data_IF_924555257123
#
_entry.id   IF_924555257123
#
_cell.length_a   1.000
_cell.length_b   1.000
_cell.length_c   1.000
_cell.angle_alpha   90.00
_cell.angle_beta   90.00
_cell.angle_gamma   90.00
#
_symmetry.space_group_name_H-M   'P 1'
#
loop_
_entity.id
_entity.type
_entity.pdbx_description
1 polymer ?
#
# COMPACT_ATOMS: atom_id res chain seq x y z
N UNK A 1 6.91 -0.19 -32.95
CA UNK A 1 7.71 0.76 -32.99
C UNK A 1 9.52 -0.14 -32.78
N UNK A 2 9.95 -0.70 -33.54
CA UNK A 2 11.55 -1.07 -32.76
C UNK A 2 11.91 -0.32 -31.55
N UNK A 3 12.00 -0.05 -30.63
CA UNK A 3 12.82 -0.23 -29.59
C UNK A 3 14.15 0.24 -30.18
N UNK A 4 14.98 1.49 -29.75
CA UNK A 4 16.36 0.93 -30.01
C UNK A 4 16.62 0.14 -28.60
N UNK A 5 17.62 -0.69 -29.08
CA UNK A 5 17.80 -1.83 -27.85
C UNK A 5 19.39 -1.15 -27.69
N UNK A 6 19.37 -0.96 -26.46
CA UNK A 6 20.65 -0.46 -25.78
C UNK A 6 21.89 -1.42 -26.04
N UNK A 7 22.85 -0.30 -26.32
CA UNK A 7 24.14 -1.16 -27.07
C UNK A 7 25.00 -2.08 -26.00
N UNK A 8 25.38 -3.43 -26.36
CA UNK A 8 25.62 -4.20 -25.84
C UNK A 8 27.39 -3.52 -24.65
N UNK A 9 27.64 -2.61 -25.19
CA UNK A 9 28.73 -1.86 -25.03
C UNK A 9 28.38 -0.63 -24.19
N UNK A 10 27.39 -0.25 -23.90
CA UNK A 10 26.70 0.75 -23.58
C UNK A 10 26.92 0.01 -21.98
N UNK A 11 26.22 -1.36 -21.88
CA UNK A 11 26.08 -1.86 -20.79
C UNK A 11 27.40 -2.19 -20.16
N UNK A 12 28.01 -2.53 -20.77
CA UNK A 12 29.49 -3.47 -20.38
C UNK A 12 30.08 -2.29 -19.35
N UNK A 13 29.69 -1.14 -20.02
CA UNK A 13 30.54 0.47 -19.25
C UNK A 13 29.72 0.81 -18.10
N UNK A 14 27.92 0.97 -18.04
CA UNK A 14 27.72 0.70 -16.82
C UNK A 14 27.57 -0.02 -15.91
N UNK A 15 28.30 -1.40 -15.94
CA UNK A 15 28.65 -2.47 -15.28
C UNK A 15 29.69 -1.99 -14.34
N UNK A 16 30.96 -1.29 -15.29
CA UNK A 16 32.26 -0.94 -15.04
C UNK A 16 31.91 0.61 -13.77
N UNK A 17 31.84 0.02 -12.58
CA UNK A 17 31.80 1.32 -11.00
C UNK A 17 29.92 1.45 -10.73
N UNK A 18 29.60 0.20 -11.15
CA UNK A 18 28.33 0.51 -10.28
C UNK A 18 28.35 -0.68 -9.34
N UNK A 19 28.25 -0.42 -7.62
CA UNK A 19 28.46 -1.54 -6.65
C UNK A 19 27.36 -2.15 -6.41
N UNK A 20 26.11 -2.43 -7.18
CA UNK A 20 24.84 -2.70 -6.90
C UNK A 20 25.10 -4.22 -8.03
N UNK A 21 23.86 -4.73 -8.71
CA UNK A 21 23.99 -5.35 -9.89
C UNK A 21 23.25 -4.99 -10.86
N UNK A 22 23.38 -5.26 -12.22
CA UNK A 22 22.85 -4.62 -13.84
C UNK A 22 22.66 -6.13 -14.12
N UNK A 23 21.22 -6.51 -14.54
CA UNK A 23 20.76 -7.37 -15.04
C UNK A 23 19.64 -7.16 -16.09
N UNK A 24 20.01 -7.39 -16.90
CA UNK A 24 19.49 -7.59 -18.47
C UNK A 24 18.66 -8.93 -18.80
N UNK A 25 17.76 -9.16 -20.11
CA UNK A 25 17.37 -10.16 -20.45
C UNK A 25 18.05 -10.94 -20.90
N UNK A 26 19.62 -10.93 -21.05
CA UNK A 26 20.44 -12.02 -21.64
C UNK A 26 20.80 -12.97 -20.49
N UNK A 27 20.37 -12.44 -18.54
CA UNK A 27 20.83 -12.88 -17.45
C UNK A 27 19.28 -14.03 -17.29
N UNK A 28 20.32 -15.26 -16.85
CA UNK A 28 19.41 -16.32 -16.50
C UNK A 28 18.26 -15.97 -15.74
N UNK A 29 18.84 -15.32 -14.62
CA UNK A 29 17.43 -15.11 -14.04
C UNK A 29 16.61 -13.64 -14.10
N UNK A 30 16.79 -13.27 -14.74
CA UNK A 30 15.78 -11.77 -15.47
C UNK A 30 14.38 -12.25 -15.21
N UNK A 31 14.02 -13.18 -15.51
CA UNK A 31 12.42 -13.31 -15.23
C UNK A 31 11.60 -12.96 -13.68
N UNK A 32 13.01 -13.90 -12.73
CA UNK A 32 13.00 -13.82 -11.77
C UNK A 32 12.89 -12.46 -10.65
N UNK A 33 14.11 -12.04 -11.35
CA UNK A 33 14.36 -10.47 -11.01
C UNK A 33 13.75 -9.82 -11.55
N UNK A 34 12.75 -9.61 -12.36
CA UNK A 34 11.87 -8.53 -13.01
C UNK A 34 9.99 -8.93 -11.97
N UNK A 35 9.78 -10.00 -11.83
CA UNK A 35 8.55 -9.99 -11.29
C UNK A 35 7.99 -9.29 -10.03
N UNK A 36 7.21 -9.11 -10.17
CA UNK A 36 6.46 -8.39 -9.24
C UNK A 36 4.83 -8.91 -8.49
N UNK A 37 4.66 -8.22 -7.56
CA UNK A 37 3.42 -8.42 -6.79
C UNK A 37 2.22 -8.98 -7.70
N UNK A 38 1.81 -8.06 -8.81
CA UNK A 38 0.61 -8.20 -9.43
C UNK A 38 1.12 -9.30 -11.05
N UNK A 39 0.99 -10.72 -10.56
CA UNK A 39 1.29 -11.17 -11.85
C UNK A 39 1.08 -10.66 -13.22
N UNK A 40 -0.14 -9.78 -13.36
CA UNK A 40 -0.79 -9.04 -15.02
C UNK A 40 0.32 -8.57 -15.28
N UNK A 41 1.14 -7.59 -14.59
CA UNK A 41 2.33 -6.93 -15.00
C UNK A 41 3.30 -7.44 -15.82
N UNK A 42 3.51 -7.75 -16.79
CA UNK A 42 4.71 -8.44 -17.87
C UNK A 42 5.50 -7.33 -18.52
N UNK A 43 5.76 -6.12 -18.05
CA UNK A 43 6.24 -5.18 -19.19
C UNK A 43 8.06 -5.68 -18.50
N UNK A 44 8.48 -5.88 -20.01
CA UNK A 44 10.28 -6.32 -20.05
C UNK A 44 11.24 -5.17 -20.08
N UNK A 45 12.16 -4.38 -19.17
CA UNK A 45 13.00 -3.66 -18.81
C UNK A 45 13.91 -4.17 -19.79
N UNK A 46 14.92 -3.39 -20.21
CA UNK A 46 16.31 -3.59 -21.05
C UNK A 46 16.96 -3.54 -20.18
N UNK A 47 16.97 -3.16 -18.76
CA UNK A 47 17.90 -2.72 -18.05
C UNK A 47 17.30 -2.99 -16.18
N UNK A 48 17.99 -3.90 -15.30
CA UNK A 48 17.25 -3.86 -13.81
C UNK A 48 18.60 -3.35 -13.29
N UNK A 49 18.61 -1.95 -12.63
CA UNK A 49 19.49 -1.86 -11.89
C UNK A 49 19.15 -1.93 -10.61
N UNK A 50 19.65 -3.25 -9.55
CA UNK A 50 19.93 -3.63 -8.58
C UNK A 50 20.49 -2.24 -7.84
N UNK A 51 20.15 -1.08 -6.86
CA UNK A 51 21.05 -0.61 -6.51
C UNK A 51 21.53 -0.68 -4.95
N UNK A 52 22.54 -0.56 -4.37
CA UNK A 52 23.37 -0.56 -3.29
C UNK A 52 23.33 0.65 -2.84
N UNK A 53 23.54 1.51 -3.56
CA UNK A 53 24.35 2.87 -2.84
C UNK A 53 23.56 4.08 -3.47
N UNK A 54 23.14 5.57 -2.97
CA UNK A 54 22.98 6.38 -3.97
C UNK A 54 23.35 6.74 -5.01
N UNK A 55 24.70 6.37 -4.85
CA UNK A 55 25.48 6.91 -6.41
C UNK A 55 25.31 6.00 -7.92
N UNK A 56 24.45 4.23 -7.11
CA UNK A 56 24.57 3.76 -8.00
C UNK A 56 23.06 4.36 -8.70
N UNK A 57 22.11 4.82 -7.98
CA UNK A 57 20.84 5.26 -8.32
C UNK A 57 21.10 6.84 -9.44
N UNK A 58 22.13 7.22 -9.05
CA UNK A 58 22.72 8.76 -9.99
C UNK A 58 22.99 8.30 -11.03
N UNK A 59 23.96 6.95 -11.15
CA UNK A 59 24.47 6.41 -12.27
C UNK A 59 23.35 5.92 -12.98
N UNK A 60 22.68 4.99 -12.51
CA UNK A 60 21.14 4.32 -13.40
C UNK A 60 20.27 6.15 -13.98
N UNK A 61 20.55 6.98 -13.50
CA UNK A 61 19.20 7.96 -14.35
C UNK A 61 20.23 8.29 -15.11
N UNK A 62 21.60 8.78 -14.67
CA UNK A 62 22.41 9.00 -16.00
C UNK A 62 22.80 8.28 -17.15
N UNK A 63 22.37 7.32 -17.34
CA UNK A 63 22.37 6.13 -17.62
C UNK A 63 21.09 6.14 -18.48
N UNK A 64 19.83 5.83 -17.74
CA UNK A 64 18.63 5.96 -19.01
C UNK A 64 18.75 7.34 -20.12
N UNK A 65 19.11 8.72 -19.16
CA UNK A 65 19.06 9.88 -20.04
C UNK A 65 20.13 9.91 -21.08
N UNK A 66 20.87 9.01 -20.98
CA UNK A 66 22.14 9.36 -22.46
C UNK A 66 21.90 8.42 -22.99
N UNK A 67 20.68 7.18 -22.87
CA UNK A 67 20.31 6.18 -23.78
C UNK A 67 18.60 6.48 -24.02
N UNK A 68 18.01 7.74 -23.80
CA UNK A 68 16.44 7.85 -23.70
C UNK A 68 15.58 6.94 -23.37
N UNK A 69 16.54 6.11 -22.12
CA UNK A 69 15.04 5.31 -21.94
C UNK A 69 14.12 5.51 -20.46
N UNK A 70 12.54 5.30 -20.67
CA UNK A 70 12.04 5.66 -19.85
C UNK A 70 12.26 4.81 -18.02
N UNK A 71 12.00 5.52 -17.43
CA UNK A 71 12.38 4.95 -15.85
C UNK A 71 11.48 4.46 -15.10
N UNK A 72 11.39 3.39 -14.72
CA UNK A 72 10.79 3.36 -12.74
C UNK A 72 11.50 2.95 -11.84
N UNK A 73 11.01 2.96 -10.89
CA UNK A 73 11.39 2.78 -9.13
C UNK A 73 11.00 1.40 -8.57
N UNK A 74 11.48 0.71 -8.48
CA UNK A 74 11.24 -0.38 -7.32
C UNK A 74 11.45 -0.19 -6.31
N UNK A 75 10.69 -0.19 -5.29
CA UNK A 75 11.07 -0.55 -3.40
C UNK A 75 10.69 -1.59 -3.81
N UNK A 76 9.25 -1.99 -2.60
CA UNK A 76 8.93 -3.61 -2.70
C UNK A 76 7.96 -3.94 -3.73
N UNK A 77 7.63 -3.61 -5.07
CA UNK A 77 7.28 -3.90 -5.87
C UNK A 77 5.11 -4.26 -5.75
N UNK A 78 5.04 -3.97 -5.04
CA UNK A 78 3.10 -3.78 -4.75
C UNK A 78 2.54 -2.98 -5.63
N UNK A 79 3.04 -2.19 -6.37
CA UNK A 79 2.31 -1.03 -7.18
C UNK A 79 1.29 -2.33 -8.37
N UNK A 80 0.20 -2.49 -7.75
CA UNK A 80 -1.44 -2.92 -8.45
C UNK A 80 -1.22 -2.42 -9.63
N UNK A 81 -1.11 -1.02 -10.51
CA UNK A 81 -0.97 -0.25 -11.52
C UNK A 81 0.18 -0.52 -12.38
N UNK A 82 1.04 -1.67 -11.46
CA UNK A 82 2.61 -1.92 -12.43
C UNK A 82 3.41 -0.88 -12.51
N UNK A 83 3.21 0.40 -11.65
CA UNK A 83 4.26 1.34 -11.50
C UNK A 83 5.80 1.29 -11.27
N UNK A 84 6.45 0.19 -10.71
CA UNK A 84 7.31 -0.25 -10.68
C UNK A 84 8.12 -1.06 -11.47
N UNK A 85 7.69 -1.43 -12.55
CA UNK A 85 8.50 -2.06 -14.05
C UNK A 85 7.95 -0.84 -15.27
N UNK A 86 8.67 -0.95 -16.19
CA UNK A 86 8.48 -0.01 -17.44
C UNK A 86 9.05 -1.00 -18.46
N UNK A 87 8.09 -1.14 -19.74
CA UNK A 87 8.35 -2.05 -20.77
C UNK A 87 9.51 -1.19 -21.67
N UNK A 88 10.85 -1.73 -22.52
CA UNK A 88 11.60 -1.27 -23.06
C UNK A 88 12.44 -0.07 -22.28
N UNK A 89 12.57 -0.02 -21.02
CA UNK A 89 13.21 1.00 -20.12
C UNK A 89 14.44 0.67 -19.25
N UNK A 90 14.38 1.52 -17.93
CA UNK A 90 15.32 1.21 -16.70
C UNK A 90 14.66 1.06 -16.07
N UNK A 91 14.44 -0.17 -14.75
CA UNK A 91 14.12 -0.19 -13.55
C UNK A 91 15.53 0.07 -12.47
N UNK A 92 15.05 1.33 -11.22
CA UNK A 92 15.84 1.42 -10.30
C UNK A 92 15.00 0.44 -9.43
N UNK A 93 16.04 -0.38 -8.63
CA UNK A 93 15.67 -1.55 -8.00
C UNK A 93 16.07 -1.38 -6.79
N UNK A 94 15.51 -0.73 -6.02
CA UNK A 94 16.28 -0.47 -4.29
C UNK A 94 16.10 -1.82 -3.63
N UNK A 95 15.39 -2.82 -3.77
CA UNK A 95 15.73 -4.05 -2.66
C UNK A 95 17.18 -4.17 -2.14
N UNK A 96 17.75 -3.54 -2.68
CA UNK A 96 18.97 -3.82 -1.90
C UNK A 96 19.43 -2.87 -1.40
N UNK A 97 18.86 -1.89 -0.96
CA UNK A 97 19.31 -0.71 -0.39
C UNK A 97 17.95 -0.68 1.19
N UNK A 98 17.88 -1.77 1.50
CA UNK A 98 16.83 -1.98 2.87
C UNK A 98 17.06 -2.35 4.23
N UNK A 99 18.55 -1.26 4.76
CA UNK A 99 18.72 -1.92 5.65
C UNK A 99 17.75 -0.77 6.83
N UNK A 100 17.41 -1.07 7.59
CA UNK A 100 16.33 -0.57 9.30
C UNK A 100 17.55 -0.46 10.08
N UNK A 101 17.23 0.94 10.29
CA UNK A 101 18.06 1.17 11.82
C UNK A 101 16.90 2.35 12.71
N UNK A 102 16.84 1.61 14.66
CA UNK A 102 15.80 2.34 14.95
C UNK A 102 16.84 2.78 16.23
N UNK A 103 16.64 4.20 16.58
CA UNK A 103 16.54 5.16 17.51
C UNK A 103 15.85 4.96 19.16
N UNK A 104 16.33 3.85 19.99
CA UNK A 104 15.14 3.81 20.40
C UNK A 104 14.81 4.82 21.67
N UNK A 105 15.84 5.60 22.08
CA UNK A 105 15.82 6.89 23.17
C UNK A 105 15.32 8.11 22.05
N UNK A 106 15.62 8.27 21.09
CA UNK A 106 14.83 9.34 20.41
C UNK A 106 13.20 8.79 19.65
N UNK A 107 12.96 7.70 20.02
CA UNK A 107 11.95 6.82 19.21
C UNK A 107 12.23 7.20 17.60
N UNK A 108 12.97 7.08 17.07
CA UNK A 108 12.69 7.05 15.80
C UNK A 108 13.51 6.21 14.96
N UNK A 109 12.81 5.34 13.54
CA UNK A 109 13.95 4.64 12.73
C UNK A 109 13.64 5.60 11.72
N UNK A 110 14.74 4.80 10.49
CA UNK A 110 14.82 5.18 9.45
C UNK A 110 15.33 4.07 8.67
N UNK A 111 14.61 3.97 7.57
CA UNK A 111 14.12 2.51 6.42
C UNK A 111 14.83 3.16 4.92
N UNK A 112 15.62 2.21 4.43
CA UNK A 112 16.37 2.67 3.13
C UNK A 112 15.16 2.62 1.97
N UNK A 113 15.42 3.28 0.75
CA UNK A 113 13.97 3.03 0.06
C UNK A 113 13.74 1.70 -0.12
N UNK A 114 14.39 0.72 -0.52
CA UNK A 114 13.84 -0.70 -0.82
C UNK A 114 13.55 -1.50 0.49
N UNK A 115 13.29 -1.37 1.52
CA UNK A 115 12.86 -1.66 2.79
C UNK A 115 11.66 -2.47 2.73
N UNK A 116 10.82 -3.19 3.37
CA UNK A 116 9.76 -3.95 3.37
C UNK A 116 8.92 -3.70 4.85
N UNK A 117 7.90 -3.61 4.86
CA UNK A 117 7.08 -3.38 6.25
C UNK A 117 7.37 -4.15 6.99
N UNK A 118 7.57 -5.86 6.62
CA UNK A 118 8.45 -6.84 7.40
C UNK A 118 9.76 -6.55 7.92
N UNK A 119 10.77 -5.77 7.36
CA UNK A 119 12.05 -5.47 7.44
C UNK A 119 12.01 -4.49 9.12
N UNK A 120 10.85 -3.30 8.47
CA UNK A 120 10.78 -2.43 9.76
C UNK A 120 10.30 -2.55 11.00
N UNK A 121 9.50 -3.35 10.68
CA UNK A 121 8.73 -4.03 12.14
C UNK A 121 9.36 -4.74 12.95
N UNK A 122 9.94 -5.66 12.20
CA UNK A 122 11.30 -7.03 12.88
C UNK A 122 11.83 -5.89 13.53
N UNK A 123 12.46 -4.71 13.10
CA UNK A 123 13.32 -3.91 13.98
C UNK A 123 13.14 -3.20 15.08
N UNK A 124 12.00 -2.13 14.76
CA UNK A 124 11.17 -1.78 16.00
C UNK A 124 10.43 -2.60 17.26
N UNK A 125 10.26 -4.04 17.02
CA UNK A 125 9.42 -4.64 17.86
C UNK A 125 10.24 -5.07 18.92
N UNK A 126 11.70 -5.04 19.37
CA UNK A 126 12.66 -5.69 20.04
C UNK A 126 12.73 -4.61 21.10
N UNK A 127 12.22 -3.29 21.14
CA UNK A 127 12.23 -1.98 21.34
C UNK A 127 11.05 -2.13 22.41
N UNK A 128 9.81 -2.56 21.41
CA UNK A 128 8.42 -2.24 22.23
C UNK A 128 7.97 -1.15 21.28
N UNK A 129 8.60 -0.40 20.09
CA UNK A 129 8.06 0.71 19.38
C UNK A 129 7.58 0.18 17.98
N UNK A 130 6.75 0.90 17.55
CA UNK A 130 5.71 0.90 16.10
C UNK A 130 5.43 1.98 15.70
N UNK A 131 5.53 1.59 14.34
CA UNK A 131 4.99 3.03 13.23
C UNK A 131 3.80 2.31 12.62
N UNK A 132 2.73 3.20 12.30
CA UNK A 132 1.75 2.76 10.98
C UNK A 132 2.43 2.69 10.13
N UNK A 133 2.26 1.26 9.68
CA UNK A 133 3.00 0.50 8.20
C UNK A 133 1.66 0.11 6.90
N UNK A 134 2.22 -1.08 6.44
CA UNK A 134 0.97 -1.35 5.64
C UNK A 134 0.57 -2.57 6.13
N UNK A 135 -0.36 -2.80 5.58
CA UNK A 135 -1.01 -4.91 6.12
C UNK A 135 -0.65 -5.67 5.92
N UNK A 136 0.21 -5.86 4.83
CA UNK A 136 1.26 -6.68 4.13
C UNK A 136 2.53 -6.39 4.59
N UNK A 137 3.28 -7.00 4.92
CA UNK A 137 4.49 -7.55 5.48
C UNK A 137 5.45 -7.02 3.69
N UNK A 138 5.64 -8.08 3.16
CA UNK A 138 6.27 -7.79 1.69
C UNK A 138 5.91 -5.99 0.74
N UNK A 139 5.26 -5.60 1.73
CA UNK A 139 4.88 -3.70 1.15
C UNK A 139 6.08 -3.39 1.10
N UNK A 140 6.62 -2.50 0.39
CA UNK A 140 7.83 -1.59 0.41
C UNK A 140 7.45 -0.21 1.70
N UNK A 141 8.10 -0.23 2.08
CA UNK A 141 7.74 1.23 3.05
C UNK A 141 7.70 2.63 2.51
N UNK A 142 9.01 2.83 1.60
CA UNK A 142 9.07 4.38 0.49
C UNK A 142 7.84 4.13 -0.17
N UNK A 143 7.00 3.49 -0.88
CA UNK A 143 5.52 3.10 -2.02
C UNK A 143 4.84 3.57 -1.48
N UNK A 144 4.14 2.78 -0.07
CA UNK A 144 3.00 2.97 0.81
C UNK A 144 3.11 4.41 1.18
N UNK A 145 4.12 4.77 1.90
CA UNK A 145 4.24 5.97 2.72
C UNK A 145 4.30 7.22 1.83
N UNK A 146 4.76 7.34 0.58
CA UNK A 146 4.82 8.32 -0.56
C UNK A 146 3.43 8.56 -0.56
N UNK A 147 2.12 7.88 -0.80
CA UNK A 147 1.26 7.69 -0.89
C UNK A 147 0.29 7.92 -0.26
N UNK A 148 0.69 7.96 1.44
CA UNK A 148 -0.37 8.08 2.56
C UNK A 148 0.24 6.85 3.44
N UNK A 149 -0.18 5.86 3.32
CA UNK A 149 0.14 4.67 4.41
C UNK A 149 -0.73 3.85 4.80
N UNK A 150 -2.30 3.70 4.78
CA UNK A 150 -2.59 2.90 5.69
C UNK A 150 -2.61 1.00 5.89
N UNK A 151 -2.52 1.26 7.57
CA UNK A 151 -2.36 0.00 8.43
C UNK A 151 -3.53 -0.34 9.64
N UNK A 152 -3.23 -1.33 10.06
CA UNK A 152 -4.20 -2.16 11.42
C UNK A 152 -4.03 -0.94 12.61
N UNK A 153 -2.65 0.12 12.99
CA UNK A 153 -2.73 0.96 14.26
C UNK A 153 -3.13 2.09 13.10
N UNK A 154 -3.31 2.74 12.58
CA UNK A 154 -3.42 4.07 12.05
C UNK A 154 -5.08 5.07 12.63
N UNK A 155 -5.68 4.30 12.91
CA UNK A 155 -7.04 5.00 13.95
C UNK A 155 -6.28 5.64 15.27
N UNK A 156 -4.81 4.48 16.12
CA UNK A 156 -4.09 5.24 17.09
C UNK A 156 -3.57 6.15 16.70
N UNK A 157 -2.45 6.11 15.61
CA UNK A 157 -0.94 7.18 15.55
C UNK A 157 -0.99 7.36 14.09
N UNK A 158 -2.51 7.95 13.55
CA UNK A 158 -2.52 8.17 11.89
C UNK A 158 -1.53 7.59 10.52
N UNK A 159 -1.70 8.17 9.49
CA UNK A 159 -1.23 7.30 8.21
C UNK A 159 0.14 6.75 8.53
N UNK A 160 0.97 6.08 7.68
CA UNK A 160 2.64 6.29 7.94
C UNK A 160 3.02 7.36 7.14
N UNK A 161 2.53 8.05 6.39
CA UNK A 161 2.64 9.62 6.16
C UNK A 161 2.85 10.38 7.30
N UNK A 162 1.60 10.22 8.00
CA UNK A 162 1.94 11.14 9.29
C UNK A 162 2.87 11.16 10.48
N UNK A 163 3.59 10.01 10.24
CA UNK A 163 4.56 9.51 11.39
C UNK A 163 5.78 9.87 10.57
N UNK A 164 5.94 10.68 8.97
CA UNK A 164 7.26 10.92 8.45
C UNK A 164 7.61 12.09 9.16
N UNK A 165 9.10 12.13 9.60
CA UNK A 165 9.82 12.87 9.78
C UNK A 165 11.10 13.58 8.70
N UNK A 166 11.40 13.10 7.81
CA UNK A 166 12.40 13.21 6.30
C UNK A 166 12.21 12.25 5.86
N UNK A 167 12.49 12.76 4.53
CA UNK A 167 12.75 11.38 3.64
C UNK A 167 13.85 12.18 2.52
N UNK A 168 14.87 11.89 1.64
CA UNK A 168 16.14 11.92 1.25
C UNK A 168 15.52 11.03 0.01
N UNK A 169 15.54 12.01 -1.13
CA UNK A 169 15.12 11.59 -2.71
C UNK A 169 16.90 12.23 -3.02
N UNK A 170 16.59 10.99 -4.65
CA UNK A 170 17.54 11.67 -5.46
C UNK A 170 16.54 12.30 -6.52
N UNK A 171 16.50 13.41 -6.88
CA UNK A 171 15.75 14.06 -7.81
C UNK A 171 16.19 13.19 -9.51
N UNK A 172 15.69 13.90 -10.52
CA UNK A 172 15.63 13.65 -12.09
C UNK A 172 17.30 14.04 -12.52
N UNK A 173 17.81 15.18 -11.99
CA UNK A 173 19.10 15.66 -12.59
C UNK A 173 19.93 14.57 -11.67
N UNK A 174 19.76 14.10 -10.63
CA UNK A 174 21.09 13.48 -9.89
C UNK A 174 21.24 13.86 -8.60
N UNK A 175 20.53 15.20 -8.18
CA UNK A 175 20.58 16.18 -6.71
C UNK A 175 20.39 15.52 -5.73
N UNK A 176 21.02 14.66 -4.69
CA UNK A 176 20.55 14.43 -3.18
C UNK A 176 20.27 15.30 -2.75
N UNK A 177 18.84 15.38 -2.27
CA UNK A 177 18.00 16.56 -1.46
C UNK A 177 17.22 15.88 -0.16
N UNK A 178 17.34 16.50 0.78
CA UNK A 178 16.34 15.92 1.73
C UNK A 178 15.11 16.75 2.22
N UNK A 179 14.12 16.22 2.48
CA UNK A 179 13.04 17.00 2.42
C UNK A 179 12.44 16.15 3.92
N UNK A 180 12.40 18.08 4.70
CA UNK A 180 11.20 18.00 5.86
C UNK A 180 10.73 19.26 6.24
N UNK A 181 10.01 19.21 7.61
CA UNK A 181 9.18 20.35 7.90
C UNK A 181 10.34 21.86 7.93
N UNK A 182 11.52 21.53 7.93
CA UNK A 182 12.67 22.51 8.03
C UNK A 182 13.31 22.71 6.93
N UNK A 183 13.78 21.84 6.04
CA UNK A 183 14.20 21.82 4.67
C UNK A 183 13.55 20.86 4.00
N UNK A 184 13.73 22.41 2.94
CA UNK A 184 12.55 21.76 1.63
C UNK A 184 10.83 21.35 1.60
N UNK A 185 9.96 22.44 2.56
CA UNK A 185 8.89 22.23 3.53
C UNK A 185 7.87 22.00 2.14
N UNK A 186 8.17 22.18 0.85
CA UNK A 186 7.14 22.60 -0.10
C UNK A 186 7.47 20.65 -0.91
N UNK A 187 8.24 20.59 -1.13
CA UNK A 187 8.49 19.05 -1.31
C UNK A 187 7.88 18.05 -0.10
N UNK A 188 8.64 18.33 1.25
CA UNK A 188 8.21 17.49 1.61
C UNK A 188 6.55 17.17 2.05
N UNK A 189 5.92 18.25 2.03
CA UNK A 189 3.88 18.11 1.63
C UNK A 189 3.83 17.17 0.31
N UNK A 190 4.58 17.56 -0.28
CA UNK A 190 4.39 16.45 -1.95
C UNK A 190 4.71 14.89 -1.93
N UNK A 191 5.52 14.96 -0.75
CA UNK A 191 6.33 13.40 -0.54
C UNK A 191 4.78 12.33 0.53
N UNK A 192 3.73 13.81 1.26
CA UNK A 192 2.90 13.11 1.86
C UNK A 192 1.46 12.64 0.96
N UNK A 193 1.53 12.15 0.10
CA UNK A 193 0.85 11.82 -0.77
C UNK A 193 0.97 11.79 -2.63
N UNK A 194 1.58 12.34 -2.82
CA UNK A 194 2.46 12.42 -4.42
C UNK A 194 2.94 11.78 -4.58
N UNK A 195 3.27 10.77 -3.91
CA UNK A 195 4.31 9.27 -4.28
C UNK A 195 5.73 9.32 -4.84
N UNK A 196 6.11 8.73 -5.59
CA UNK A 196 7.51 8.79 -6.15
C UNK A 196 7.20 10.01 -7.35
N UNK A 197 6.61 10.62 -7.45
CA UNK A 197 6.61 11.83 -8.82
C UNK A 197 8.07 12.45 -8.83
N UNK A 198 8.46 12.93 -7.61
CA UNK A 198 9.26 13.65 -7.38
C UNK A 198 10.87 13.65 -7.58
N UNK A 199 11.17 12.17 -7.04
CA UNK A 199 12.54 11.53 -7.33
C UNK A 199 12.31 10.08 -6.88
N UNK A 200 13.52 10.24 -6.27
CA UNK A 200 14.24 8.01 -6.24
C UNK A 200 13.94 8.10 -4.44
N UNK A 201 13.26 7.78 -3.53
CA UNK A 201 13.32 8.21 -2.06
C UNK A 201 14.35 7.05 -1.62
N UNK A 202 15.64 7.29 -1.26
CA UNK A 202 16.46 6.52 -0.37
C UNK A 202 16.57 6.30 0.56
N UNK A 203 15.96 7.38 1.89
CA UNK A 203 16.06 7.21 3.02
C UNK A 203 14.79 7.87 3.20
N UNK A 204 13.83 7.01 4.54
CA UNK A 204 12.37 7.67 4.98
C UNK A 204 13.00 7.58 6.88
N UNK A 205 12.96 8.74 7.52
CA UNK A 205 12.74 8.74 8.95
C UNK A 205 11.57 8.78 9.61
N UNK A 206 11.15 8.12 10.34
CA UNK A 206 9.68 8.08 10.80
C UNK A 206 9.99 8.38 12.37
N UNK A 207 9.14 8.74 13.13
CA UNK A 207 8.01 8.82 14.17
C UNK A 207 7.99 7.65 14.73
N UNK A 208 8.54 6.41 15.85
CA UNK A 208 8.06 5.67 16.47
C UNK A 208 6.84 6.11 17.93
N UNK A 209 6.36 4.78 18.01
CA UNK A 209 5.05 4.79 19.07
C UNK A 209 5.38 3.95 20.10
N UNK A 210 5.02 4.54 21.39
CA UNK A 210 5.22 2.95 22.65
C UNK A 210 4.16 1.62 22.08
N UNK A 211 4.48 0.64 21.77
CA UNK A 211 3.51 -0.30 21.36
C UNK A 211 3.97 -2.03 21.87
N UNK A 212 3.95 -1.59 23.55
CA UNK A 212 4.56 -2.98 23.86
C UNK A 212 3.39 -4.20 24.32
N UNK A 213 2.02 -3.57 24.03
CA UNK A 213 0.62 -4.63 23.72
C UNK A 213 0.38 -4.56 22.28
N UNK A 214 0.00 -5.53 22.15
CA UNK A 214 -0.80 -5.47 20.66
C UNK A 214 -1.65 -6.99 20.58
N UNK A 215 -3.41 -6.59 20.63
CA UNK A 215 -4.37 -7.91 20.46
C UNK A 215 -5.09 -7.62 19.41
N UNK A 216 -5.41 -8.59 18.57
CA UNK A 216 -6.09 -9.31 17.64
C UNK A 216 -7.34 -10.01 18.34
N UNK A 217 -8.66 -9.62 17.78
CA UNK A 217 -10.21 -10.93 17.31
C UNK A 217 -10.08 -11.23 15.61
N UNK A 218 -9.90 -12.29 15.19
CA UNK A 218 -10.38 -12.59 13.55
C UNK A 218 -11.60 -13.30 14.10
N UNK A 219 -12.86 -13.16 13.87
CA UNK A 219 -13.81 -14.05 13.73
C UNK A 219 -14.93 -13.87 12.72
N UNK A 220 -15.23 -15.40 12.05
CA UNK A 220 -16.00 -15.75 11.02
C UNK A 220 -17.22 -16.11 11.07
N UNK A 221 -18.30 -16.03 10.04
CA UNK A 221 -19.79 -16.20 9.65
C UNK A 221 -19.69 -16.48 8.52
N UNK A 222 -20.58 -17.62 7.91
CA UNK A 222 -21.04 -17.98 6.92
C UNK A 222 -21.53 -16.74 5.73
N UNK A 223 -21.38 -16.23 4.43
CA UNK A 223 -21.48 -15.15 3.90
C UNK A 223 -22.67 -14.50 3.93
N UNK A 224 -23.63 -14.90 4.17
CA UNK A 224 -25.08 -14.73 4.23
C UNK A 224 -25.33 -14.39 5.60
N UNK A 225 -24.89 -14.35 6.13
CA UNK A 225 -25.26 -13.68 7.69
C UNK A 225 -24.26 -12.26 7.69
N UNK A 226 -23.12 -11.88 6.78
CA UNK A 226 -22.61 -10.90 6.67
C UNK A 226 -23.02 -9.68 6.79
N UNK A 227 -24.83 -8.82 6.08
CA UNK A 227 -25.41 -8.29 6.67
C UNK A 227 -25.56 -7.24 7.70
N UNK A 228 -25.81 -8.91 8.71
CA UNK A 228 -26.30 -8.46 10.20
C UNK A 228 -24.72 -8.06 10.85
N UNK A 229 -23.97 -8.76 10.63
CA UNK A 229 -22.67 -8.72 10.91
C UNK A 229 -21.84 -7.12 10.86
N UNK A 230 -22.38 -6.76 9.37
CA UNK A 230 -21.33 -5.67 8.92
C UNK A 230 -22.22 -4.47 9.18
N UNK A 231 -23.69 -4.53 10.09
CA UNK A 231 -24.45 -3.44 10.96
C UNK A 231 -24.18 -3.53 12.41
N UNK A 232 -23.94 -4.54 12.97
CA UNK A 232 -23.11 -4.60 14.16
C UNK A 232 -21.78 -3.93 14.03
N UNK A 233 -20.94 -4.54 13.12
CA UNK A 233 -19.40 -4.14 12.92
C UNK A 233 -19.40 -2.51 12.82
N UNK A 234 -20.23 -2.14 11.98
CA UNK A 234 -20.67 -0.55 11.64
C UNK A 234 -20.46 0.74 12.75
N UNK A 235 -21.97 0.03 13.70
CA UNK A 235 -22.20 0.57 14.45
C UNK A 235 -20.99 0.91 15.89
N UNK A 236 -20.11 -0.67 16.16
CA UNK A 236 -19.25 -0.33 17.17
C UNK A 236 -17.93 0.14 16.58
N UNK A 237 -18.01 0.30 15.51
CA UNK A 237 -16.32 1.10 14.88
C UNK A 237 -17.03 2.70 14.92
N UNK A 238 -18.18 3.12 14.86
CA UNK A 238 -18.54 4.30 14.94
C UNK A 238 -18.18 5.36 16.30
N UNK A 239 -18.15 4.39 17.41
CA UNK A 239 -18.21 4.48 19.13
C UNK A 239 -16.81 3.78 19.76
N UNK A 240 -15.92 3.35 18.65
CA UNK A 240 -14.44 2.82 19.17
C UNK A 240 -13.74 3.52 19.37
N UNK A 241 -12.81 3.50 20.54
CA UNK A 241 -11.98 4.11 20.84
C UNK A 241 -10.61 4.08 19.92
N UNK A 242 -9.74 5.16 19.80
CA UNK A 242 -8.81 5.35 18.55
C UNK A 242 -7.40 4.06 18.56
N UNK A 243 -7.82 3.58 20.18
CA UNK A 243 -7.03 1.83 19.91
C UNK A 243 -7.76 0.90 19.27
N UNK A 244 -9.04 1.12 18.82
CA UNK A 244 -9.48 0.04 17.73
C UNK A 244 -9.84 0.40 16.48
N UNK A 245 -8.40 -0.85 15.67
CA UNK A 245 -8.49 -0.72 14.59
C UNK A 245 -9.32 -2.08 13.83
N UNK A 246 -8.90 -2.46 12.46
CA UNK A 246 -9.57 -3.42 11.71
C UNK A 246 -10.10 -3.16 10.34
N UNK A 247 -10.94 -4.51 10.10
CA UNK A 247 -11.65 -4.33 8.99
C UNK A 247 -12.67 -5.28 9.00
N UNK A 248 -13.63 -5.13 7.91
CA UNK A 248 -15.04 -6.43 7.82
C UNK A 248 -14.57 -6.78 6.36
N UNK A 249 -14.48 -8.15 6.04
CA UNK A 249 -14.08 -8.80 5.03
C UNK A 249 -15.06 -9.68 4.51
N UNK A 250 -15.33 -9.70 3.12
CA UNK A 250 -15.77 -10.95 2.15
C UNK A 250 -14.60 -11.60 2.06
N UNK A 251 -14.41 -13.07 2.15
CA UNK A 251 -13.18 -13.76 2.03
C UNK A 251 -13.79 -14.92 1.81
N UNK A 252 -12.68 -16.33 1.15
CA UNK A 252 -12.48 -17.69 0.72
C UNK A 252 -11.87 -17.63 2.67
N UNK A 253 -13.16 -18.46 3.46
CA UNK A 253 -12.47 -19.17 4.64
C UNK A 253 -11.10 -20.56 4.71
N UNK A 254 -10.33 -19.69 4.68
CA UNK A 254 -9.14 -20.30 5.17
C UNK A 254 -9.17 -21.80 5.81
N UNK A 255 -8.22 -22.65 5.51
CA UNK A 255 -8.19 -23.63 6.28
C UNK A 255 -7.31 -24.01 7.56
N UNK A 256 -7.47 -22.93 8.44
CA UNK A 256 -7.21 -23.11 10.12
C UNK A 256 -8.08 -23.54 10.64
N UNK A 257 -7.29 -23.73 11.76
CA UNK A 257 -7.79 -24.57 12.71
C UNK A 257 -9.01 -24.05 13.55
N UNK A 258 -9.10 -23.19 13.82
CA UNK A 258 -10.57 -21.83 13.96
C UNK A 258 -11.04 -21.56 13.23
N UNK A 259 -11.65 -22.52 12.52
CA UNK A 259 -12.57 -22.59 10.85
C UNK A 259 -13.37 -23.82 10.70
N UNK A 260 -14.48 -23.35 10.93
CA UNK A 260 -15.43 -24.81 11.36
C UNK A 260 -15.27 -25.50 9.34
N UNK A 261 -15.18 -26.68 9.19
CA UNK A 261 -14.68 -27.29 8.33
C UNK A 261 -15.66 -26.97 7.08
N UNK A 262 -16.86 -26.56 7.28
CA UNK A 262 -17.85 -26.21 6.13
C UNK A 262 -18.08 -25.17 6.36
N UNK A 263 -17.08 -23.84 6.88
CA UNK A 263 -16.65 -22.94 6.11
C UNK A 263 -15.93 -22.50 5.32
N UNK A 264 -14.67 -23.61 5.14
CA UNK A 264 -13.34 -23.87 4.22
C UNK A 264 -13.71 -23.68 2.89
N UNK A 265 -13.01 -22.84 2.18
CA UNK A 265 -13.22 -22.76 0.93
C UNK A 265 -14.67 -22.30 0.38
N UNK A 266 -15.14 -21.49 1.38
CA UNK A 266 -16.58 -21.04 1.00
C UNK A 266 -16.46 -19.79 1.56
N UNK A 267 -17.59 -18.84 0.82
CA UNK A 267 -17.56 -17.28 0.91
C UNK A 267 -18.16 -17.46 2.65
N UNK A 268 -17.15 -16.32 2.99
CA UNK A 268 -17.39 -15.98 4.65
C UNK A 268 -17.33 -14.86 4.98
N UNK A 269 -18.06 -13.80 5.90
CA UNK A 269 -17.57 -12.42 6.33
C UNK A 269 -16.80 -12.67 7.42
N UNK A 270 -15.86 -12.16 7.25
CA UNK A 270 -14.88 -12.25 8.59
C UNK A 270 -14.99 -10.61 9.49
N UNK A 271 -14.49 -10.58 10.21
CA UNK A 271 -14.18 -9.17 10.89
C UNK A 271 -13.06 -9.17 11.65
N UNK A 272 -11.86 -8.70 11.62
CA UNK A 272 -10.64 -8.42 12.07
C UNK A 272 -11.02 -7.14 12.92
N UNK A 273 -10.60 -7.45 14.36
CA UNK A 273 -10.56 -6.11 14.97
C UNK A 273 -8.88 -5.96 15.79
N UNK A 274 -8.37 -5.18 15.40
CA UNK A 274 -6.78 -4.88 16.60
C UNK A 274 -7.45 -3.40 17.59
N UNK A 275 -6.18 -3.94 18.23
CA UNK A 275 -6.35 -3.02 19.75
C UNK A 275 -4.83 -3.02 20.22
N UNK A 276 -4.20 -1.35 20.20
CA UNK A 276 -3.14 -1.26 20.57
C UNK A 276 -3.04 -1.35 22.34
N UNK A 277 -3.70 -2.66 22.80
CA UNK A 277 -3.23 -3.14 23.80
C UNK A 277 -3.60 -4.32 24.47
N UNK A 278 -4.01 -5.15 25.55
CA UNK A 278 -4.32 -6.34 25.65
C UNK A 278 -5.37 -7.06 25.33
N UNK A 279 -5.45 -8.07 25.16
CA UNK A 279 -6.63 -9.14 24.61
C UNK A 279 -7.84 -8.58 25.47
N UNK A 280 -7.74 -8.83 26.80
CA UNK A 280 -8.59 -8.28 28.14
C UNK A 280 -9.60 -6.89 27.51
N UNK A 281 -9.00 -5.97 27.26
CA UNK A 281 -9.03 -4.39 26.57
C UNK A 281 -10.11 -4.30 25.51
N UNK A 282 -9.40 -5.82 24.17
CA UNK A 282 -10.48 -5.91 23.30
C UNK A 282 -11.65 -6.32 23.11
N UNK A 283 -11.60 -7.51 24.23
CA UNK A 283 -12.92 -8.44 24.70
C UNK A 283 -13.61 -7.66 25.25
N UNK A 284 -13.62 -6.75 25.94
CA UNK A 284 -14.47 -5.81 26.38
C UNK A 284 -15.12 -4.82 25.72
N UNK A 285 -14.17 -4.52 24.65
CA UNK A 285 -14.80 -3.73 23.39
C UNK A 285 -15.90 -4.74 22.34
N UNK A 286 -15.32 -5.47 21.78
CA UNK A 286 -15.36 -6.29 20.88
C UNK A 286 -17.28 -7.42 21.26
N UNK A 287 -17.73 -7.25 22.83
CA UNK A 287 -18.83 -8.33 23.28
C UNK A 287 -19.88 -7.88 22.24
N UNK A 288 -20.17 -6.83 21.55
CA UNK A 288 -21.61 -7.07 20.31
C UNK A 288 -21.73 -7.60 19.39
N UNK A 289 -19.88 -8.04 19.23
CA UNK A 289 -19.95 -8.80 17.97
C UNK A 289 -19.71 -9.93 18.26
N UNK A 290 -18.76 -10.63 19.33
CA UNK A 290 -19.04 -11.61 20.13
C UNK A 290 -20.49 -12.20 20.78
N UNK A 291 -21.71 -11.49 20.84
CA UNK A 291 -23.06 -11.37 21.28
C UNK A 291 -23.60 -12.39 19.99
N UNK A 292 -22.76 -11.77 18.57
CA UNK A 292 -23.82 -12.85 17.24
C UNK A 292 -23.13 -14.35 17.13
N UNK A 293 -22.19 -14.59 18.10
CA UNK A 293 -22.08 -16.07 18.11
C UNK A 293 -21.39 -16.50 16.98
N UNK A 294 -19.84 -16.03 16.74
CA UNK A 294 -18.96 -16.28 15.15
C UNK A 294 -18.98 -17.72 15.28
N UNK A 295 -18.74 -18.83 14.21
CA UNK A 295 -18.44 -19.61 14.09
C UNK A 295 -17.19 -20.78 14.40
N UNK A 296 -16.64 -19.24 13.61
CA UNK A 296 -14.94 -19.58 13.63
C UNK A 296 -14.75 -18.29 14.19
N UNK A 297 -13.62 -18.12 15.09
CA UNK A 297 -12.95 -17.22 15.87
C UNK A 297 -11.66 -17.22 17.00
N UNK A 298 -10.86 -16.82 16.58
CA UNK A 298 -9.32 -16.39 17.01
C UNK A 298 -9.29 -15.08 18.35
N UNK A 299 -9.12 -14.97 19.08
CA UNK A 299 -8.72 -14.08 19.84
C UNK A 299 -8.01 -14.11 20.61
N UNK A 300 -6.42 -13.28 20.80
CA UNK A 300 -5.36 -13.62 21.27
C UNK A 300 -4.11 -12.01 21.23
N UNK A 301 -3.15 -12.00 22.30
CA UNK A 301 -2.69 -11.32 21.95
C UNK A 301 -1.17 -11.55 21.09
N UNK A 302 -0.91 -10.96 20.11
CA UNK A 302 0.29 -10.93 19.01
C UNK A 302 0.98 -9.91 18.91
N UNK A 303 2.30 -10.12 18.96
CA UNK A 303 3.59 -9.33 18.70
C UNK A 303 2.71 -8.61 16.96
N UNK A 304 2.82 -7.10 17.18
CA UNK A 304 2.44 -6.42 15.74
C UNK A 304 3.18 -6.79 14.51
N UNK A 305 4.43 -7.10 14.41
CA UNK A 305 5.32 -7.83 13.01
C UNK A 305 4.34 -9.05 12.77
N UNK A 306 3.86 -9.81 14.36
CA UNK A 306 3.26 -11.22 13.47
C UNK A 306 2.06 -11.26 12.72
N UNK A 307 1.29 -10.32 13.33
CA UNK A 307 0.25 -9.99 12.70
C UNK A 307 0.54 -9.83 11.11
N UNK A 308 1.07 -9.08 11.17
CA UNK A 308 1.85 -8.15 9.97
C UNK A 308 2.42 -9.30 8.90
N UNK A 309 2.43 -10.27 9.23
CA UNK A 309 3.15 -11.70 8.64
C UNK A 309 2.45 -12.19 8.25
N UNK A 310 0.60 -12.13 9.42
CA UNK A 310 -0.02 -13.62 9.09
C UNK A 310 -1.45 -13.72 8.00
N UNK A 311 -1.06 -12.29 7.81
CA UNK A 311 -2.08 -11.80 6.74
C UNK A 311 -1.56 -11.61 5.06
N UNK A 312 -0.12 -11.91 5.05
CA UNK A 312 0.55 -11.94 4.16
C UNK A 312 -0.43 -12.27 3.04
N UNK A 313 -0.76 -11.46 1.78
CA UNK A 313 -1.23 -12.25 -0.01
C UNK A 313 0.19 -12.90 -0.40
N UNK A 314 -0.61 -14.06 -1.21
CA UNK A 314 0.46 -14.70 -2.02
C UNK A 314 0.93 -13.89 -2.92
N UNK A 315 2.18 -14.19 -3.39
CA UNK A 315 2.62 -13.60 -4.44
C UNK A 315 2.62 -14.27 -5.64
N UNK A 316 2.49 -13.85 -6.94
CA UNK A 316 2.30 -14.64 -8.61
C UNK A 316 0.88 -14.65 -8.19
N UNK A 317 -0.10 -14.02 -8.06
CA UNK A 317 -1.85 -13.50 -8.47
C UNK A 317 -1.93 -12.73 -9.21
N UNK A 318 -2.87 -12.69 -10.54
CA UNK A 318 -3.42 -11.76 -11.13
C UNK A 318 -4.25 -10.43 -9.89
N UNK A 319 -3.84 -9.47 -10.51
CA UNK A 319 -4.97 -8.33 -9.79
C UNK A 319 -5.30 -7.37 -9.84
N UNK A 320 -6.35 -6.92 -9.52
CA UNK A 320 -7.02 -5.96 -9.73
C UNK A 320 -7.77 -4.85 -8.32
N UNK A 321 -7.59 -3.94 -7.88
CA UNK A 321 -8.15 -3.26 -7.09
C UNK A 321 -8.86 -2.01 -7.64
N UNK A 322 -9.71 -1.59 -6.85
CA UNK A 322 -10.39 -0.36 -6.29
C UNK A 322 -11.08 0.31 -5.23
N UNK A 323 -10.97 1.48 -5.31
CA UNK A 323 -11.80 1.95 -3.76
C UNK A 323 -12.28 3.24 -4.08
N UNK A 324 -13.30 3.10 -3.23
CA UNK A 324 -14.36 4.54 -2.61
C UNK A 324 -14.87 4.74 -1.52
N UNK A 325 -14.25 6.27 -1.17
CA UNK A 325 -14.20 6.59 0.54
C UNK A 325 -15.63 7.25 0.61
N UNK A 326 -15.99 6.92 1.59
CA UNK A 326 -17.27 7.17 2.17
C UNK A 326 -17.57 8.21 3.79
N UNK A 327 -17.99 9.27 3.44
CA UNK A 327 -17.72 10.15 5.23
C UNK A 327 -18.87 9.56 5.39
N UNK A 328 -20.32 8.88 5.31
CA UNK A 328 -21.12 7.92 6.56
C UNK A 328 -21.05 6.90 5.18
N UNK A 329 -21.67 5.82 6.10
CA UNK A 329 -22.32 4.10 5.55
C UNK A 329 -23.41 4.21 6.37
N UNK A 330 -24.54 4.57 5.02
CA UNK A 330 -26.14 4.30 6.00
C UNK A 330 -26.72 2.56 5.45
N UNK A 331 -27.81 2.60 5.71
CA UNK A 331 -28.28 1.04 5.67
C UNK A 331 -28.17 0.56 4.31
N UNK A 332 -28.40 1.18 3.92
CA UNK A 332 -29.12 0.82 1.93
C UNK A 332 -27.18 0.97 1.45
N UNK A 333 -26.39 1.76 1.55
CA UNK A 333 -24.74 1.42 1.24
C UNK A 333 -24.33 0.17 1.94
N UNK A 334 -24.55 -0.39 3.22
CA UNK A 334 -24.07 -1.24 3.63
C UNK A 334 -24.88 -2.69 2.94
N UNK A 335 -26.03 -2.31 2.29
CA UNK A 335 -26.97 -3.77 2.31
C UNK A 335 -26.18 -3.62 0.59
N UNK A 336 -25.74 -2.61 -0.30
CA UNK A 336 -25.33 -2.92 -1.20
C UNK A 336 -24.12 -3.40 -1.36
N UNK A 337 -23.38 -2.81 -0.29
CA UNK A 337 -21.73 -3.46 -0.38
C UNK A 337 -22.31 -4.93 -0.05
N UNK A 338 -22.69 -5.40 0.71
CA UNK A 338 -22.88 -6.99 1.17
C UNK A 338 -23.43 -7.66 0.30
N UNK A 339 -24.57 -7.29 -0.71
CA UNK A 339 -24.97 -7.91 -1.68
C UNK A 339 -23.93 -8.12 -2.89
N UNK A 340 -22.73 -7.18 -3.10
CA UNK A 340 -22.14 -7.44 -3.94
C UNK A 340 -20.71 -8.58 -4.06
N UNK A 341 -20.79 -8.66 -2.37
CA UNK A 341 -19.70 -9.82 -2.20
C UNK A 341 -20.42 -11.07 -2.73
N UNK A 342 -21.53 -11.51 -3.16
CA UNK A 342 -21.29 -12.51 -3.80
C UNK A 342 -21.57 -12.90 -4.76
N UNK A 343 -20.79 -11.82 -5.82
CA UNK A 343 -20.37 -12.11 -7.15
C UNK A 343 -18.75 -12.15 -6.79
N UNK A 344 -18.03 -12.83 -5.57
CA UNK A 344 -16.87 -12.43 -5.89
C UNK A 344 -16.07 -13.93 -6.16
N UNK A 345 -15.25 -13.83 -6.63
CA UNK A 345 -14.79 -15.02 -7.37
C UNK A 345 -14.11 -16.15 -5.98
N UNK A 346 -14.53 -16.79 -5.77
CA UNK A 346 -14.55 -17.92 -4.43
C UNK A 346 -14.21 -19.52 -4.92
N UNK A 347 -13.29 -20.16 -4.77
CA UNK A 347 -12.46 -20.19 -4.15
C UNK A 347 -11.25 -19.38 -4.77
N UNK A 348 -10.78 -17.89 -3.96
CA UNK A 348 -9.73 -17.00 -4.43
C UNK A 348 -9.14 -16.01 -3.31
N UNK A 349 -7.71 -15.85 -3.45
CA UNK A 349 -7.41 -15.01 -2.15
C UNK A 349 -8.19 -13.63 -2.45
N UNK A 350 -8.86 -13.66 -3.12
CA UNK A 350 -9.94 -12.08 -3.16
C UNK A 350 -10.23 -11.61 -1.66
N UNK A 351 -10.53 -10.53 -1.76
CA UNK A 351 -10.98 -9.77 -0.62
C UNK A 351 -12.09 -8.68 -0.64
N UNK A 352 -13.14 -8.67 -0.14
CA UNK A 352 -13.83 -7.22 -0.28
C UNK A 352 -14.32 -6.52 1.33
N UNK A 353 -13.24 -5.39 1.24
CA UNK A 353 -12.69 -4.54 2.72
C UNK A 353 -13.80 -4.00 2.38
N UNK A 354 -14.48 -3.84 4.02
CA UNK A 354 -14.84 -2.20 4.22
C UNK A 354 -14.15 -2.05 5.52
N UNK A 355 -13.45 -0.57 5.12
CA UNK A 355 -12.35 0.16 6.44
C UNK A 355 -12.46 1.03 6.87
N UNK A 356 -12.93 0.79 8.17
CA UNK A 356 -12.53 2.33 8.92
C UNK A 356 -11.73 3.20 9.03
N UNK A 357 -11.55 4.63 8.63
CA UNK A 357 -11.05 5.33 9.19
C UNK A 357 -11.26 5.87 10.33
N UNK A 358 -10.79 7.60 10.51
CA UNK A 358 -11.67 7.99 11.95
C UNK A 358 -10.19 8.46 12.96
N UNK A 359 -10.52 7.86 14.19
CA UNK A 359 -9.76 8.33 14.85
C UNK A 359 -8.31 9.24 15.03
N UNK A 360 -7.18 9.05 14.82
CA UNK A 360 -6.02 10.04 14.29
C UNK A 360 -5.90 10.22 13.24
N UNK A 361 -6.38 9.24 11.98
CA UNK A 361 -6.53 9.56 10.40
C UNK A 361 -7.17 10.70 10.47
N UNK A 362 -8.70 11.36 10.68
CA UNK A 362 -9.28 12.09 10.58
C UNK A 362 -8.97 13.42 11.00
N UNK A 363 -7.66 13.62 11.90
CA UNK A 363 -7.12 14.64 12.57
C UNK A 363 -5.54 14.56 12.28
N UNK A 364 -5.40 14.36 11.82
CA UNK A 364 -3.86 14.16 11.10
C UNK A 364 -3.83 15.77 9.96
N UNK A 365 -2.78 15.94 9.58
CA UNK A 365 -2.44 17.51 9.09
C UNK A 365 -3.15 17.48 7.33
N UNK A 366 -3.58 18.25 6.70
CA UNK A 366 -4.11 18.30 5.19
C UNK A 366 -2.68 18.08 4.19
N UNK A 367 -2.98 16.50 4.09
CA UNK A 367 -1.49 16.81 2.82
C UNK A 367 -1.92 16.00 1.79
N UNK A 368 -1.58 16.39 0.82
CA UNK A 368 -2.28 15.76 -0.79
C UNK A 368 -2.56 14.25 -0.99
N UNK A 369 -3.76 13.41 -1.45
CA UNK A 369 -3.99 12.84 -1.54
C UNK A 369 -5.14 11.89 -0.45
N UNK A 370 -5.49 12.17 0.51
CA UNK A 370 -6.36 11.92 1.21
C UNK A 370 -7.38 12.82 1.97
N UNK A 371 -8.64 12.73 1.75
CA UNK A 371 -9.97 13.66 2.43
C UNK A 371 -9.95 13.26 3.68
N UNK A 372 -9.53 13.83 5.27
CA UNK A 372 -9.49 13.63 6.34
C UNK A 372 -11.11 13.40 6.68
N UNK A 373 -12.44 13.99 5.78
CA UNK A 373 -13.01 13.74 6.62
C UNK A 373 -14.23 12.27 6.11
N UNK A 374 -13.46 11.50 5.34
CA UNK A 374 -13.77 9.97 5.45
C UNK A 374 -13.72 9.16 6.52
N UNK A 375 -14.70 8.40 6.71
CA UNK A 375 -14.85 7.71 7.56
C UNK A 375 -14.71 6.21 7.53
N UNK A 376 -14.89 6.09 6.17
CA UNK A 376 -14.78 4.23 4.80
C UNK A 376 -14.55 4.23 4.21
N UNK A 377 -13.77 3.26 3.93
CA UNK A 377 -13.00 2.72 2.57
C UNK A 377 -13.87 1.27 2.48
N UNK A 378 -14.39 1.70 1.00
CA UNK A 378 -14.85 0.06 0.25
C UNK A 378 -14.03 -0.11 -0.46
N UNK A 379 -13.03 -1.42 0.22
CA UNK A 379 -12.18 -2.17 -1.09
C UNK A 379 -11.90 -3.10 -1.84
N UNK A 380 -12.09 -3.35 -2.98
CA UNK A 380 -12.53 -4.38 -3.30
C UNK A 380 -11.34 -5.17 -4.05
N UNK A 381 -10.38 -6.21 -3.47
CA UNK A 381 -9.01 -6.49 -3.42
C UNK A 381 -9.40 -7.60 -4.14
N UNK A 382 -9.46 -7.58 -5.86
CA UNK A 382 -9.18 -8.70 -6.61
C UNK A 382 -7.75 -9.50 -6.82
N UNK A 383 -8.03 -10.92 -6.16
CA UNK A 383 -7.19 -11.67 -6.69
C UNK A 383 -7.34 -13.07 -6.86
N UNK A 384 -6.92 -13.20 -8.04
CA UNK A 384 -7.45 -14.72 -8.85
C UNK A 384 -5.70 -15.26 -9.64
N UNK A 385 -5.95 -16.60 -9.68
CA UNK A 385 -4.91 -17.81 -10.54
C UNK A 385 -5.36 -17.73 -12.18
N UNK A 386 -6.17 -17.68 -12.31
CA UNK A 386 -6.45 -18.01 -13.61
C UNK A 386 -7.22 -16.73 -14.39
N UNK A 387 -6.36 -16.51 -15.72
CA UNK A 387 -6.29 -15.41 -16.48
C UNK A 387 -7.97 -15.55 -17.02
N UNK A 388 -8.62 -16.78 -17.31
CA UNK A 388 -10.08 -17.03 -18.00
C UNK A 388 -10.99 -15.99 -16.89
N UNK A 389 -10.55 -16.11 -15.29
CA UNK A 389 -11.23 -15.23 -14.47
C UNK A 389 -10.83 -13.69 -14.96
N UNK A 390 -10.26 -12.83 -15.35
CA UNK A 390 -9.79 -11.66 -15.48
C UNK A 390 -11.40 -10.90 -15.54
N UNK A 391 -12.19 -11.20 -16.64
CA UNK A 391 -12.92 -10.36 -17.09
C UNK A 391 -14.18 -10.44 -15.85
N UNK A 392 -14.25 -11.42 -15.30
CA UNK A 392 -15.11 -11.16 -14.53
C UNK A 392 -14.27 -10.46 -12.76
N UNK A 393 -13.39 -11.30 -12.37
CA UNK A 393 -12.84 -10.50 -11.31
C UNK A 393 -12.68 -8.88 -11.52
N UNK A 394 -12.50 -8.26 -12.44
CA UNK A 394 -12.29 -6.69 -12.96
C UNK A 394 -13.76 -6.24 -12.74
N UNK A 395 -14.90 -6.84 -13.42
CA UNK A 395 -16.01 -6.68 -13.20
C UNK A 395 -16.43 -6.43 -12.24
N UNK A 396 -16.38 -6.94 -11.08
CA UNK A 396 -16.53 -7.56 -10.23
C UNK A 396 -15.95 -6.35 -8.92
N UNK A 397 -15.00 -5.88 -9.26
CA UNK A 397 -14.51 -4.50 -8.65
C UNK A 397 -14.97 -3.33 -8.88
N UNK A 398 -15.08 -3.41 -10.44
CA UNK A 398 -15.32 -1.91 -11.22
C UNK A 398 -17.32 -1.62 -11.06
N UNK A 399 -18.04 -3.03 -10.81
CA UNK A 399 -19.35 -2.69 -10.44
C UNK A 399 -19.48 -2.23 -9.03
N UNK A 400 -18.30 -3.12 -7.85
CA UNK A 400 -18.53 -2.65 -6.52
C UNK A 400 -18.35 -1.09 -6.46
N UNK A 401 -17.36 -0.29 -7.41
CA UNK A 401 -17.14 1.17 -7.11
C UNK A 401 -18.35 1.86 -7.61
N UNK A 402 -18.74 1.50 -8.82
CA UNK A 402 -20.03 1.75 -9.27
C UNK A 402 -21.49 1.75 -8.59
N UNK A 403 -21.75 0.65 -7.48
CA UNK A 403 -22.74 0.87 -7.05
C UNK A 403 -22.50 1.79 -5.85
N UNK A 404 -21.30 1.99 -5.54
CA UNK A 404 -21.26 2.38 -3.97
C UNK A 404 -21.31 4.12 -4.42
N UNK A 405 -21.64 4.48 -5.60
CA UNK A 405 -21.06 6.11 -6.29
C UNK A 405 -22.43 6.85 -5.32
N UNK A 406 -23.33 7.01 -5.02
CA UNK A 406 -24.90 7.18 -4.54
C UNK A 406 -24.24 7.96 -3.23
N UNK A 407 -23.03 7.17 -2.36
CA UNK A 407 -22.97 7.29 -1.07
C UNK A 407 -20.81 7.90 -1.34
N UNK A 408 -20.05 7.63 -2.03
CA UNK A 408 -19.32 8.11 -2.21
C UNK A 408 -18.76 9.44 -2.17
N UNK A 409 -17.62 10.05 -1.30
CA UNK A 409 -16.97 11.15 -1.18
C UNK A 409 -16.54 11.80 -2.05
N UNK A 410 -16.04 11.21 -3.66
CA UNK A 410 -15.63 11.34 -4.78
C UNK A 410 -14.09 11.18 -4.40
N UNK A 411 -13.44 11.50 -3.24
CA UNK A 411 -12.43 10.51 -2.71
C UNK A 411 -11.62 9.68 -3.34
N UNK A 412 -11.04 9.14 -3.56
CA UNK A 412 -10.07 7.94 -3.73
C UNK A 412 -8.74 8.33 -3.12
N UNK A 413 -8.54 6.43 -2.11
CA UNK A 413 -7.27 6.62 -1.81
C UNK A 413 -6.34 6.01 -3.23
N UNK A 414 -5.37 6.85 -2.80
CA UNK A 414 -4.46 6.28 -4.20
C UNK A 414 -3.87 4.94 -4.32
N UNK A 415 -3.17 4.88 -3.18
CA UNK A 415 -2.62 3.41 -3.06
C UNK A 415 -3.30 1.93 -3.33
N UNK A 416 -4.64 2.34 -3.09
CA UNK A 416 -5.76 1.37 -3.53
C UNK A 416 -5.99 1.28 -4.73
N UNK A 417 -5.90 1.99 -5.55
CA UNK A 417 -6.22 1.93 -7.16
C UNK A 417 -5.53 1.32 -7.87
N UNK A 418 -5.71 0.54 -8.90
CA UNK A 418 -5.26 0.49 -10.29
C UNK A 418 -4.88 1.33 -11.08
N UNK A 419 -4.67 1.50 -12.36
CA UNK A 419 -4.91 2.24 -13.42
C UNK A 419 -6.09 2.46 -13.89
N UNK A 420 -6.93 3.50 -13.48
CA UNK A 420 -8.24 4.27 -13.51
C UNK A 420 -8.41 4.96 -14.10
N UNK A 421 -7.79 6.00 -14.45
CA UNK A 421 -7.80 7.04 -15.46
C UNK A 421 -7.05 8.33 -14.76
N UNK A 422 -7.20 9.39 -15.54
CA UNK A 422 -6.57 10.93 -15.15
C UNK A 422 -7.69 11.50 -13.93
N UNK A 423 -8.93 11.27 -14.49
CA UNK A 423 -10.12 11.98 -13.29
C UNK A 423 -9.93 11.20 -12.28
N UNK A 424 -9.23 10.18 -11.87
CA UNK A 424 -9.31 9.36 -10.61
C UNK A 424 -7.82 9.91 -10.17
N UNK A 425 -7.03 10.20 -10.38
CA UNK A 425 -6.06 10.77 -10.01
C UNK A 425 -5.96 12.01 -9.68
N UNK A 426 -6.75 12.85 -10.46
CA UNK A 426 -7.46 14.65 -9.69
C UNK A 426 -8.05 14.73 -8.39
N UNK A 427 -8.97 13.19 -8.51
CA UNK A 427 -10.56 13.26 -7.34
C UNK A 427 -9.46 12.95 -6.56
N UNK A 428 -8.45 11.85 -6.70
CA UNK A 428 -7.85 11.94 -4.94
C UNK A 428 -6.94 12.44 -4.56
N UNK A 429 -6.28 13.82 -5.04
CA UNK A 429 -5.80 14.85 -4.83
C UNK A 429 -7.21 15.82 -4.19
N UNK A 430 -7.88 16.10 -4.72
CA UNK A 430 -8.76 16.87 -5.43
C UNK A 430 -8.24 18.70 -5.86
N UNK A 431 -8.75 19.22 -7.09
CA UNK A 431 -8.04 20.04 -8.12
C UNK A 431 -6.82 20.93 -7.56
N UNK A 432 -6.95 21.44 -6.68
CA UNK A 432 -6.25 23.03 -5.57
C UNK A 432 -4.49 21.76 -5.16
N UNK A 433 -5.01 21.23 -4.82
CA UNK A 433 -3.70 20.31 -4.56
C UNK A 433 -3.03 19.49 -5.39
N UNK A 434 -3.66 19.14 -6.10
CA UNK A 434 -2.85 18.76 -8.19
C UNK A 434 -2.10 19.58 -8.58
N UNK A 435 -2.95 20.91 -8.16
CA UNK A 435 -2.55 22.17 -9.33
C UNK A 435 -1.32 22.68 -8.45
N UNK A 436 -1.00 22.36 -6.98
CA UNK A 436 0.06 22.72 -6.29
C UNK A 436 1.39 21.87 -6.31
N UNK A 437 0.88 19.99 -6.42
CA UNK A 437 1.63 18.77 -6.79
C UNK A 437 2.45 19.42 -8.39
N UNK A 438 1.69 19.83 -9.50
CA UNK A 438 2.18 19.97 -10.74
C UNK A 438 3.20 21.45 -10.78
N UNK A 439 3.05 21.69 -10.18
CA UNK A 439 4.10 23.30 -9.46
C UNK A 439 5.14 22.95 -8.93
N UNK A 440 5.22 22.09 -7.63
CA UNK A 440 6.42 21.57 -7.24
C UNK A 440 7.06 20.57 -8.15
N UNK A 441 6.11 19.68 -8.89
CA UNK A 441 6.83 18.87 -10.27
C UNK A 441 7.66 19.46 -10.94
N UNK A 442 7.26 20.68 -11.44
CA UNK A 442 7.98 21.34 -12.11
C UNK A 442 9.35 22.03 -11.64
N UNK A 443 9.60 22.11 -10.03
CA UNK A 443 11.01 22.77 -9.61
C UNK A 443 11.82 21.08 -9.64
N UNK A 444 10.97 19.87 -9.45
CA UNK A 444 12.42 18.55 -8.96
C UNK A 444 12.27 18.23 -10.33
N UNK A 445 11.40 17.42 -11.22
CA UNK A 445 11.18 17.01 -12.46
C UNK A 445 10.26 17.17 -13.60
N UNK A 446 11.32 18.63 -14.11
CA UNK A 446 10.69 19.12 -15.20
C UNK A 446 10.21 18.34 -16.42
N UNK A 447 11.24 17.52 -16.68
CA UNK A 447 11.15 17.04 -17.64
C UNK A 447 10.07 15.10 -17.14
N UNK A 448 9.87 15.56 -16.42
CA UNK A 448 8.46 14.13 -16.14
C UNK A 448 9.36 12.89 -16.25
N UNK A 449 10.31 12.74 -15.64
CA UNK A 449 11.01 11.49 -15.84
C UNK A 449 10.07 10.39 -14.42
N UNK A 450 9.82 10.56 -13.75
CA UNK A 450 9.10 10.22 -12.86
C UNK A 450 7.01 9.86 -12.83
N UNK A 451 6.60 9.48 -14.07
CA UNK A 451 5.55 9.70 -14.49
C UNK A 451 5.21 8.17 -14.22
N UNK A 452 5.60 7.32 -13.79
CA UNK A 452 4.71 5.90 -13.63
C UNK A 452 3.66 5.78 -12.15
N UNK A 453 3.93 5.98 -11.52
CA UNK A 453 2.75 6.33 -10.16
C UNK A 453 1.79 7.07 -10.10
N UNK A 454 0.54 7.20 -10.44
CA UNK A 454 -0.33 8.51 -11.09
C UNK A 454 0.16 9.87 -11.33
N UNK A 455 0.82 9.64 -12.62
CA UNK A 455 1.23 10.66 -13.40
C UNK A 455 0.84 12.20 -13.13
N UNK A 456 1.50 12.83 -12.30
CA UNK A 456 1.64 14.26 -11.79
C UNK A 456 2.37 15.28 -13.14
N UNK A 457 2.07 15.82 -14.17
CA UNK A 457 2.30 16.34 -15.12
C UNK A 457 2.99 17.66 -14.30
N UNK A 458 4.47 18.34 -15.09
CA UNK A 458 4.83 19.72 -14.60
C UNK A 458 3.94 20.45 -15.22
N UNK A 459 3.83 21.53 -14.34
CA UNK A 459 3.05 22.91 -14.96
C UNK A 459 3.52 23.16 -15.79
#
# INVERSE_FOLDING_TARGET
MTGYLVQPASVERFRDGFDGRIVTPEDGDYESVRGVFNAMITAHPQVIAQCRTVRDITAALRFARDNALPVAVRGGGHSVAGACLVEDGLVIDLRRLNAVTVDAEAKTATAGGGATWGDFDRACQPHGLATTGGRVSTTGVAGLTLGGGSGWIERKFGLACDNLLSVDIVTADGREVTASEQENPDLFWALHGGGGNFGVATRLTFRLHDLPEFSMALMLWPGDQGRAVAGVYRDLMRTAPDEIGGGLLYLTGPPEEFVPGHLVGRLCCGVLVTCTGPETRLRDIIGPLLATAPPGQVITDVPYAGLQSMLDDPAGFRNYWSDENLRELPDEALDRFCERALDMVVPSPSQHALLPWGGAVTRGQDWPGFDRDNQWAVHPLGLWADPADDDRAIAWARNLRADMRPWASGDVYLNFIGDEGDDRIVAGYGEENYRRLQRIKADYDPDNVFNRWHDIKPA
#
